data_IF_399842912612
#
_entry.id   IF_399842912612
#
_cell.length_a   1.000
_cell.length_b   1.000
_cell.length_c   1.000
_cell.angle_alpha   90.00
_cell.angle_beta   90.00
_cell.angle_gamma   90.00
#
_symmetry.space_group_name_H-M   'P 1'
#
loop_
_entity.id
_entity.type
_entity.pdbx_description
1 polymer ?
#
# COMPACT_ATOMS: atom_id res chain seq x y z
N UNK A 1 -12.88 -4.66 -7.08
CA UNK A 1 -13.72 -5.72 -6.36
C UNK A 1 -12.79 -6.58 -5.03
N UNK A 2 -13.73 -6.15 -3.82
CA UNK A 2 -12.37 -6.67 -2.35
C UNK A 2 -12.75 -8.20 -3.02
N UNK A 3 -11.17 -8.92 -2.95
CA UNK A 3 -10.78 -10.46 -2.40
C UNK A 3 -10.57 -10.89 -0.99
N UNK A 4 -11.89 -11.18 -0.48
CA UNK A 4 -11.89 -11.67 0.84
C UNK A 4 -11.31 -12.95 1.26
N UNK A 5 -10.22 -13.34 1.64
CA UNK A 5 -9.55 -14.43 1.99
C UNK A 5 -9.86 -15.14 3.26
N UNK A 6 -11.43 -15.85 3.25
CA UNK A 6 -11.48 -16.48 4.26
C UNK A 6 -11.12 -17.95 4.55
N UNK A 7 -9.93 -18.28 5.18
CA UNK A 7 -9.63 -19.29 6.00
C UNK A 7 -10.93 -20.04 6.75
N UNK A 8 -11.78 -20.50 6.91
CA UNK A 8 -12.42 -21.57 7.62
C UNK A 8 -11.82 -22.47 8.38
N UNK A 9 -11.33 -23.30 7.81
CA UNK A 9 -10.34 -24.35 8.45
C UNK A 9 -9.33 -24.34 9.43
N UNK A 10 -8.55 -23.19 9.58
CA UNK A 10 -7.54 -23.23 10.69
C UNK A 10 -8.27 -22.29 12.36
N UNK A 11 -9.69 -21.98 12.25
CA UNK A 11 -9.66 -21.28 13.14
C UNK A 11 -9.95 -21.88 14.45
N UNK A 12 -10.63 -23.34 13.69
CA UNK A 12 -11.31 -24.29 14.91
C UNK A 12 -10.57 -25.51 15.18
N UNK A 13 -9.03 -25.33 15.43
CA UNK A 13 -8.31 -26.35 15.39
C UNK A 13 -8.28 -26.75 17.10
N UNK A 14 -8.61 -25.58 17.62
CA UNK A 14 -8.42 -25.09 19.28
C UNK A 14 -9.19 -26.14 20.56
N UNK A 15 -9.98 -26.65 19.76
CA UNK A 15 -11.13 -26.93 20.37
C UNK A 15 -11.61 -28.35 20.79
N UNK A 16 -11.03 -29.32 19.43
CA UNK A 16 -11.17 -30.54 19.74
C UNK A 16 -10.48 -31.30 19.47
N UNK A 17 -10.57 -32.95 20.02
CA UNK A 17 -9.57 -34.06 20.06
C UNK A 17 -9.95 -34.40 18.38
N UNK A 18 -8.95 -34.76 17.38
CA UNK A 18 -9.02 -35.59 16.53
C UNK A 18 -9.84 -35.65 15.59
N UNK A 19 -9.55 -34.46 14.60
CA UNK A 19 -9.87 -34.27 13.45
C UNK A 19 -9.33 -35.48 12.54
N UNK A 20 -10.47 -35.93 11.48
CA UNK A 20 -9.78 -37.01 10.77
C UNK A 20 -8.69 -36.36 9.40
N UNK A 21 -8.22 -36.64 9.40
CA UNK A 21 -7.07 -36.41 7.99
C UNK A 21 -7.75 -35.53 6.49
N UNK A 22 -9.10 -35.40 6.01
CA UNK A 22 -10.23 -35.31 5.52
C UNK A 22 -10.58 -34.21 5.46
N UNK A 23 -10.45 -33.45 6.45
CA UNK A 23 -10.63 -32.13 6.82
C UNK A 23 -9.84 -31.18 6.93
N UNK A 24 -8.56 -31.47 6.46
CA UNK A 24 -7.31 -30.46 6.55
C UNK A 24 -7.58 -30.19 5.37
N UNK A 25 -6.96 -28.99 4.49
CA UNK A 25 -7.23 -28.33 2.91
C UNK A 25 -6.20 -29.45 2.37
N UNK A 26 -5.99 -28.96 1.17
CA UNK A 26 -4.98 -30.08 0.16
C UNK A 26 -3.54 -29.86 0.74
N UNK A 27 -2.75 -31.14 1.04
CA UNK A 27 -1.37 -30.90 1.36
C UNK A 27 -0.43 -30.08 0.54
N UNK A 28 -0.78 -29.82 -0.26
CA UNK A 28 0.27 -29.13 -1.34
C UNK A 28 0.03 -27.74 -1.43
N UNK A 29 -0.73 -26.89 0.04
CA UNK A 29 -0.77 -25.73 0.18
C UNK A 29 0.06 -25.52 1.79
N UNK A 30 -0.14 -26.50 2.12
CA UNK A 30 0.31 -26.54 3.77
C UNK A 30 1.83 -25.89 4.38
N UNK A 31 1.86 -25.42 4.72
CA UNK A 31 3.46 -24.55 5.96
C UNK A 31 3.67 -25.50 6.34
N UNK A 32 5.17 -25.83 6.19
CA UNK A 32 6.38 -26.42 7.54
C UNK A 32 5.38 -26.90 8.96
N UNK A 33 5.39 -25.49 9.20
CA UNK A 33 5.19 -25.32 10.16
C UNK A 33 3.16 -26.06 11.07
N UNK A 34 2.65 -26.17 9.69
CA UNK A 34 1.17 -26.88 9.50
C UNK A 34 1.89 -28.08 9.58
N UNK A 35 2.12 -28.90 8.45
CA UNK A 35 3.42 -30.15 8.54
C UNK A 35 3.53 -30.78 10.03
N UNK A 36 4.22 -29.88 10.68
CA UNK A 36 4.67 -30.33 12.05
C UNK A 36 4.16 -29.76 12.97
N UNK A 37 2.92 -29.36 13.04
CA UNK A 37 2.26 -29.20 14.34
C UNK A 37 2.46 -28.57 15.31
N UNK A 38 2.81 -27.50 14.46
CA UNK A 38 4.03 -26.76 15.17
C UNK A 38 2.69 -24.53 15.74
N UNK A 39 3.48 -24.10 15.97
CA UNK A 39 2.20 -23.08 16.95
C UNK A 39 2.08 -22.38 15.02
N UNK A 40 0.96 -21.61 14.77
CA UNK A 40 0.42 -21.06 13.43
C UNK A 40 0.56 -19.82 13.71
N UNK A 41 1.10 -18.83 12.78
CA UNK A 41 1.20 -17.61 12.79
C UNK A 41 0.53 -16.54 11.17
N UNK A 42 0.54 -15.86 11.03
CA UNK A 42 -0.03 -15.09 10.20
C UNK A 42 1.05 -15.80 8.95
N UNK A 43 2.23 -16.03 9.45
CA UNK A 43 3.12 -15.97 8.02
C UNK A 43 2.92 -17.81 7.56
N UNK A 44 1.94 -18.37 8.20
CA UNK A 44 1.57 -20.09 7.76
C UNK A 44 0.81 -19.56 6.52
N UNK A 45 -0.30 -18.53 6.60
CA UNK A 45 -1.11 -18.14 5.61
C UNK A 45 -0.34 -17.56 4.32
N UNK A 46 0.77 -16.76 5.02
CA UNK A 46 1.20 -16.58 3.72
C UNK A 46 2.17 -17.41 2.95
N UNK A 47 2.59 -18.27 3.39
CA UNK A 47 3.18 -19.11 2.95
C UNK A 47 2.29 -20.15 1.74
N UNK A 48 1.27 -20.17 2.14
CA UNK A 48 -0.32 -20.88 1.11
C UNK A 48 -0.52 -19.94 0.40
N UNK A 49 -0.19 -18.98 0.68
CA UNK A 49 -0.57 -17.64 -0.64
C UNK A 49 0.65 -17.76 -1.43
N UNK A 50 1.50 -17.89 -0.63
CA UNK A 50 3.09 -17.95 -1.83
C UNK A 50 2.61 -19.48 -2.62
N UNK A 51 2.20 -20.48 -1.92
CA UNK A 51 2.14 -21.30 -2.43
C UNK A 51 1.47 -21.32 -3.90
N UNK A 52 0.06 -20.77 -3.88
CA UNK A 52 -0.70 -20.31 -4.70
C UNK A 52 -0.95 -19.42 -6.03
N UNK A 53 0.08 -18.42 -5.04
CA UNK A 53 0.85 -17.66 -7.22
C UNK A 53 1.44 -17.97 -7.43
N UNK A 54 2.65 -19.13 -7.20
CA UNK A 54 3.71 -19.67 -7.52
C UNK A 54 2.91 -20.99 -8.76
N UNK A 55 2.41 -21.44 -8.30
CA UNK A 55 1.28 -22.42 -9.34
C UNK A 55 0.39 -21.15 -10.26
N UNK A 56 -0.48 -20.47 -9.83
CA UNK A 56 -1.21 -19.25 -10.93
C UNK A 56 0.21 -18.77 -11.75
N UNK A 57 1.36 -18.52 -11.45
CA UNK A 57 2.34 -17.88 -12.11
C UNK A 57 3.50 -18.36 -13.49
N UNK A 58 2.72 -19.82 -12.46
CA UNK A 58 4.11 -21.22 -13.44
C UNK A 58 3.56 -22.25 -13.97
N UNK A 59 2.18 -22.61 -13.39
CA UNK A 59 1.15 -23.32 -14.36
C UNK A 59 1.75 -24.77 -12.74
N UNK A 60 2.71 -24.69 -12.12
CA UNK A 60 3.46 -26.21 -11.68
C UNK A 60 3.46 -25.51 -9.83
N UNK A 61 2.82 -26.51 -9.26
CA UNK A 61 3.26 -26.54 -7.62
C UNK A 61 4.59 -26.56 -7.66
N UNK A 62 4.95 -25.63 -6.34
CA UNK A 62 6.11 -25.80 -5.68
C UNK A 62 6.93 -27.04 -5.35
N UNK A 63 5.86 -27.96 -5.30
CA UNK A 63 6.44 -28.87 -4.41
C UNK A 63 5.16 -30.35 -4.99
N UNK A 64 6.06 -31.50 -5.73
CA UNK A 64 4.79 -32.68 -6.33
C UNK A 64 5.72 -33.71 -5.50
N UNK A 65 5.12 -34.98 -5.36
CA UNK A 65 5.91 -35.95 -5.09
C UNK A 65 4.38 -36.90 -5.17
N UNK A 66 4.78 -38.36 -5.20
CA UNK A 66 3.69 -39.56 -5.58
C UNK A 66 3.34 -40.09 -4.24
N UNK A 67 3.71 -39.44 -3.65
CA UNK A 67 3.40 -40.08 -1.79
C UNK A 67 3.51 -38.83 -0.80
N UNK A 68 2.47 -38.73 0.04
CA UNK A 68 2.18 -38.20 0.83
C UNK A 68 3.50 -37.92 1.80
N UNK A 69 4.33 -38.75 2.15
CA UNK A 69 5.72 -38.15 3.20
C UNK A 69 6.87 -37.88 2.24
N UNK A 70 6.58 -38.22 0.63
CA UNK A 70 8.02 -37.92 -0.13
C UNK A 70 7.43 -36.17 0.03
N UNK A 71 6.12 -35.91 -0.44
CA UNK A 71 6.13 -34.52 -0.77
C UNK A 71 6.11 -33.86 0.91
N UNK A 72 5.81 -34.53 2.24
CA UNK A 72 6.12 -33.93 3.16
C UNK A 72 7.57 -33.64 3.52
N UNK A 73 8.74 -34.16 3.22
CA UNK A 73 10.13 -34.45 2.89
C UNK A 73 10.37 -33.08 2.11
N UNK A 74 9.82 -32.99 0.95
CA UNK A 74 10.13 -31.58 -0.07
C UNK A 74 9.70 -30.64 0.78
N UNK A 75 8.29 -30.15 1.51
CA UNK A 75 7.78 -29.27 2.06
C UNK A 75 8.74 -28.70 3.14
N UNK A 76 9.45 -30.02 3.87
CA UNK A 76 9.92 -29.20 4.89
C UNK A 76 11.38 -29.02 4.89
N UNK A 77 12.24 -29.42 3.51
CA UNK A 77 13.78 -29.93 3.56
C UNK A 77 14.06 -29.23 2.39
N UNK A 78 13.31 -29.29 1.25
CA UNK A 78 13.89 -28.87 0.02
C UNK A 78 13.18 -27.66 -0.67
N UNK A 79 14.19 -26.46 -1.15
CA UNK A 79 13.81 -25.38 -1.72
C UNK A 79 13.21 -25.53 -3.05
N UNK A 80 12.28 -24.90 -3.13
CA UNK A 80 11.40 -24.74 -4.18
C UNK A 80 12.24 -24.22 -5.71
N UNK A 81 11.87 -24.74 -6.70
CA UNK A 81 12.44 -23.96 -8.09
C UNK A 81 12.01 -22.68 -8.18
N UNK A 82 13.12 -22.20 -9.50
CA UNK A 82 12.71 -20.56 -9.23
C UNK A 82 11.68 -20.29 -10.02
N UNK A 83 10.40 -19.59 -10.45
CA UNK A 83 9.82 -19.36 -10.82
C UNK A 83 9.99 -18.82 -12.08
N UNK A 84 10.94 -18.51 -12.88
CA UNK A 84 11.33 -17.92 -13.99
C UNK A 84 12.23 -19.23 -14.49
N UNK A 85 12.28 -20.04 -13.81
CA UNK A 85 13.31 -21.24 -14.75
C UNK A 85 12.00 -21.90 -15.45
N UNK A 86 11.10 -22.07 -14.77
CA UNK A 86 9.76 -22.68 -15.56
C UNK A 86 8.78 -21.73 -16.49
N UNK A 87 9.01 -21.24 -16.32
CA UNK A 87 8.33 -19.86 -16.88
C UNK A 87 9.24 -18.79 -17.58
N UNK A 88 9.96 -18.52 -18.47
CA UNK A 88 10.48 -17.46 -19.08
C UNK A 88 10.53 -15.96 -19.06
N UNK A 89 9.32 -16.11 -19.21
CA UNK A 89 8.38 -14.52 -19.27
C UNK A 89 8.04 -14.22 -18.02
N UNK A 90 8.55 -14.78 -16.69
CA UNK A 90 8.32 -14.37 -15.63
C UNK A 90 10.04 -12.99 -15.21
N UNK A 91 9.71 -11.69 -14.72
CA UNK A 91 10.99 -11.24 -14.24
C UNK A 91 11.45 -11.67 -13.00
N UNK A 92 12.52 -11.86 -13.48
CA UNK A 92 13.45 -12.57 -12.31
C UNK A 92 13.55 -12.08 -10.79
N UNK A 93 12.63 -10.97 -10.54
CA UNK A 93 12.34 -10.24 -9.28
C UNK A 93 10.99 -11.50 -8.82
N UNK A 94 10.49 -11.81 -9.16
CA UNK A 94 9.63 -12.62 -8.83
C UNK A 94 9.82 -13.95 -7.87
N UNK A 95 11.33 -14.47 -8.85
CA UNK A 95 12.12 -15.53 -7.92
C UNK A 95 12.31 -15.12 -6.72
N UNK A 96 13.19 -14.35 -6.30
CA UNK A 96 13.52 -13.43 -5.05
C UNK A 96 12.21 -13.11 -3.71
N UNK A 97 11.17 -12.82 -4.47
CA UNK A 97 9.46 -12.15 -4.00
C UNK A 97 9.01 -13.62 -3.37
N UNK A 98 9.03 -14.90 -4.24
CA UNK A 98 8.61 -15.97 -3.97
C UNK A 98 8.86 -16.91 -3.15
N UNK A 99 10.26 -16.96 -3.43
CA UNK A 99 11.65 -18.06 -2.57
C UNK A 99 11.21 -17.60 -1.23
N UNK A 100 11.16 -16.07 -1.20
CA UNK A 100 11.04 -15.41 0.52
C UNK A 100 10.02 -15.84 1.19
N UNK A 101 8.66 -15.55 0.97
CA UNK A 101 7.25 -16.11 1.08
C UNK A 101 7.62 -18.03 1.46
N UNK A 102 8.24 -18.32 0.49
CA UNK A 102 8.37 -19.87 0.85
C UNK A 102 9.46 -20.39 1.55
N UNK A 103 9.84 -19.60 2.51
CA UNK A 103 10.91 -19.69 3.31
C UNK A 103 10.67 -20.82 4.41
N UNK A 104 11.53 -22.02 4.33
CA UNK A 104 11.01 -22.69 5.34
C UNK A 104 10.62 -22.65 7.39
N UNK A 105 11.26 -21.86 7.49
CA UNK A 105 11.57 -20.77 8.68
C UNK A 105 10.62 -19.99 8.67
N UNK A 106 9.04 -19.48 9.52
CA UNK A 106 8.34 -18.52 9.44
C UNK A 106 8.95 -16.96 9.45
N UNK A 107 10.08 -16.76 10.58
CA UNK A 107 10.84 -15.87 11.25
C UNK A 107 11.87 -16.06 9.79
N UNK A 108 11.76 -16.42 8.32
CA UNK A 108 12.40 -15.97 7.26
C UNK A 108 11.89 -15.28 6.45
N UNK A 109 10.58 -15.21 6.56
CA UNK A 109 9.61 -14.87 5.58
C UNK A 109 9.58 -12.96 6.00
N UNK A 110 8.33 -12.31 5.02
CA UNK A 110 8.69 -10.99 5.37
C UNK A 110 7.77 -10.94 6.96
N UNK A 111 8.14 -9.76 7.11
CA UNK A 111 7.81 -9.73 8.84
C UNK A 111 6.56 -8.91 8.89
N UNK A 112 5.83 -8.56 7.89
CA UNK A 112 4.01 -8.34 7.61
C UNK A 112 3.73 -8.20 6.22
N UNK A 113 2.46 -8.80 6.15
CA UNK A 113 1.22 -8.42 4.82
C UNK A 113 1.81 -7.14 4.01
N UNK A 114 2.21 -5.95 4.61
CA UNK A 114 2.54 -4.70 3.97
C UNK A 114 3.78 -5.20 3.37
N UNK A 115 4.72 -5.47 3.68
CA UNK A 115 6.33 -5.49 3.16
C UNK A 115 5.86 -6.57 1.79
N UNK A 116 5.32 -8.18 2.06
CA UNK A 116 5.00 -8.95 1.30
C UNK A 116 4.37 -8.11 -0.06
N UNK A 117 3.31 -7.70 0.09
CA UNK A 117 2.34 -6.91 -1.13
C UNK A 117 3.14 -5.85 -1.79
N UNK A 118 4.13 -4.82 -1.11
CA UNK A 118 4.71 -3.92 -1.58
C UNK A 118 6.17 -4.61 -2.59
N UNK A 119 6.33 -5.81 -2.23
CA UNK A 119 7.42 -6.54 -2.97
C UNK A 119 6.76 -7.23 -4.04
N UNK A 120 5.74 -7.77 -3.97
CA UNK A 120 5.07 -7.93 -5.33
C UNK A 120 4.43 -7.05 -6.13
N UNK A 121 3.88 -5.86 -5.71
CA UNK A 121 3.64 -4.64 -6.76
C UNK A 121 5.02 -3.97 -7.30
N UNK A 122 6.16 -3.97 -6.77
CA UNK A 122 7.00 -3.55 -7.22
C UNK A 122 7.61 -3.99 -8.36
N UNK A 123 6.83 -5.46 -8.42
CA UNK A 123 7.53 -6.43 -10.07
C UNK A 123 5.94 -5.73 -10.85
N UNK A 124 4.99 -5.92 -10.49
CA UNK A 124 4.00 -5.18 -10.80
C UNK A 124 3.96 -3.96 -11.89
N UNK A 125 4.50 -3.34 -11.28
CA UNK A 125 4.74 -1.63 -11.68
C UNK A 125 6.08 -1.39 -12.84
N UNK A 126 6.41 -2.45 -13.07
CA UNK A 126 7.56 -2.62 -14.63
C UNK A 126 6.36 -3.18 -15.36
N UNK A 127 5.37 -4.06 -15.27
CA UNK A 127 4.66 -5.01 -16.43
C UNK A 127 3.50 -3.97 -16.58
N UNK A 128 3.26 -2.78 -15.81
CA UNK A 128 2.15 -1.77 -16.01
C UNK A 128 2.49 -0.60 -16.63
N UNK A 129 1.80 0.07 -18.10
CA UNK A 129 2.18 0.98 -18.53
C UNK A 129 2.34 2.05 -17.22
N UNK A 130 3.03 3.28 -17.75
CA UNK A 130 3.49 4.37 -16.68
C UNK A 130 2.35 5.54 -16.34
N UNK A 131 1.11 4.94 -16.98
CA UNK A 131 -0.06 5.38 -16.48
C UNK A 131 -0.81 5.00 -15.03
N UNK A 132 -0.77 3.61 -15.45
CA UNK A 132 -1.06 3.13 -14.04
C UNK A 132 -0.66 3.38 -12.32
N UNK A 133 -1.00 4.15 -12.00
CA UNK A 133 -0.75 4.36 -10.38
C UNK A 133 -1.38 3.42 -9.40
N UNK A 134 -0.36 2.12 -9.21
CA UNK A 134 -0.20 1.18 -8.15
C UNK A 134 -0.20 1.07 -6.91
N UNK A 135 -0.70 0.55 -6.03
CA UNK A 135 -1.58 1.01 -4.67
C UNK A 135 -0.10 1.01 -3.90
N UNK A 136 0.87 -0.02 -4.13
CA UNK A 136 2.52 0.44 -3.19
C UNK A 136 2.92 1.68 -3.29
N UNK A 137 3.00 2.26 -5.03
CA UNK A 137 3.15 3.94 -4.85
C UNK A 137 2.87 4.78 -4.06
N UNK A 138 1.35 4.74 -4.31
CA UNK A 138 0.30 5.55 -3.44
C UNK A 138 0.58 5.14 -2.11
N UNK A 139 0.72 4.50 -1.29
CA UNK A 139 0.82 3.53 0.28
C UNK A 139 2.45 4.39 -0.21
N UNK A 140 3.60 4.24 -0.21
CA UNK A 140 5.12 4.36 0.06
C UNK A 140 4.97 6.49 -0.02
N UNK A 141 3.89 6.79 -0.85
CA UNK A 141 4.08 8.00 -0.94
C UNK A 141 3.31 8.82 0.50
N UNK A 142 2.34 8.34 0.66
CA UNK A 142 1.45 8.45 2.63
C UNK A 142 2.58 8.55 3.80
N UNK A 143 3.80 6.79 3.48
CA UNK A 143 4.01 6.59 4.45
C UNK A 143 5.39 6.73 4.89
N UNK A 144 6.24 8.00 3.77
CA UNK A 144 7.04 8.94 3.67
C UNK A 144 6.78 9.93 4.38
N UNK A 145 5.58 10.83 4.43
CA UNK A 145 5.07 11.87 5.27
C UNK A 145 5.22 11.94 6.66
N UNK A 146 6.26 12.58 7.63
CA UNK A 146 6.05 12.70 9.05
C UNK A 146 4.59 12.76 10.01
N UNK A 147 4.22 13.74 9.48
CA UNK A 147 2.89 13.43 10.32
C UNK A 147 2.01 12.53 10.03
N UNK A 148 2.20 11.68 8.87
CA UNK A 148 0.79 10.32 8.85
C UNK A 148 2.13 9.17 9.73
N UNK A 149 3.13 9.50 10.43
CA UNK A 149 4.06 8.24 10.71
C UNK A 149 2.94 7.25 12.06
N UNK A 150 2.18 8.45 12.33
CA UNK A 150 1.63 7.77 13.75
C UNK A 150 0.20 6.87 13.49
N UNK A 151 0.04 6.95 11.74
CA UNK A 151 -1.11 5.99 11.31
C UNK A 151 -0.60 4.24 11.44
N UNK A 152 -1.54 4.11 11.88
CA UNK A 152 -1.21 2.00 11.65
C UNK A 152 -1.64 1.80 10.34
N UNK A 153 -0.47 1.02 9.77
CA UNK A 153 -0.48 0.62 8.03
C UNK A 153 -2.46 0.21 7.53
N UNK A 154 -2.94 -0.45 8.49
CA UNK A 154 -4.92 -0.20 8.24
C UNK A 154 -5.39 1.35 7.78
N UNK A 155 -4.62 2.32 8.61
CA UNK A 155 -5.56 3.31 8.43
C UNK A 155 -4.81 4.50 7.31
N UNK A 156 -3.76 4.08 6.47
CA UNK A 156 -2.90 4.38 6.04
C UNK A 156 -3.45 3.71 4.45
N UNK A 157 -4.04 2.66 4.24
CA UNK A 157 -4.70 2.00 3.42
C UNK A 157 -5.81 2.70 3.06
N UNK A 158 -6.71 2.87 4.37
CA UNK A 158 -7.99 3.89 4.07
C UNK A 158 -7.63 4.72 3.65
N UNK A 159 -6.90 5.71 3.69
CA UNK A 159 -6.34 7.07 2.69
C UNK A 159 -6.06 6.50 1.81
N UNK A 160 -5.10 5.71 1.26
CA UNK A 160 -4.61 4.94 -0.03
C UNK A 160 -6.00 5.50 -0.94
N UNK A 161 -6.92 4.22 -0.47
CA UNK A 161 -8.52 3.83 -1.34
C UNK A 161 -9.39 5.25 -1.23
N UNK A 162 -9.28 5.99 -0.18
CA UNK A 162 -10.28 7.43 0.12
C UNK A 162 -9.85 8.81 -0.97
N UNK A 163 -8.44 8.34 -1.55
CA UNK A 163 -8.05 9.36 -2.90
C UNK A 163 -8.09 8.82 -3.83
N UNK A 164 -8.65 10.07 -4.97
CA UNK A 164 -8.39 9.84 -6.43
C UNK A 164 -7.15 9.56 -6.75
N UNK A 165 -6.25 9.30 -7.06
CA UNK A 165 -4.58 9.39 -7.09
C UNK A 165 -4.57 9.62 -8.88
N UNK A 166 -3.86 10.80 -8.74
CA UNK A 166 -3.71 11.40 -10.22
C UNK A 166 -1.92 11.72 -10.62
N UNK A 167 -1.27 11.24 -11.72
CA UNK A 167 -0.39 11.92 -12.21
C UNK A 167 -0.44 13.38 -12.97
N UNK A 168 -0.33 14.21 -12.79
CA UNK A 168 0.17 15.58 -13.29
C UNK A 168 0.73 15.97 -13.85
N UNK A 169 0.70 16.17 -15.43
CA UNK A 169 2.36 16.37 -15.90
C UNK A 169 2.77 17.57 -16.17
N UNK A 170 4.05 17.88 -16.47
CA UNK A 170 4.82 19.24 -15.97
C UNK A 170 4.10 20.61 -16.89
N UNK A 171 4.05 21.84 -16.06
CA UNK A 171 3.56 23.15 -16.17
C UNK A 171 1.59 22.99 -16.43
N UNK A 172 1.34 22.28 -15.70
CA UNK A 172 -0.18 21.84 -15.62
C UNK A 172 -1.06 22.72 -14.50
N UNK A 173 -1.94 23.61 -14.73
CA UNK A 173 -2.97 23.87 -13.75
C UNK A 173 -3.59 23.20 -12.66
N UNK A 174 -3.42 22.71 -11.99
CA UNK A 174 -4.01 21.78 -10.50
C UNK A 174 -4.79 22.62 -9.97
N UNK A 175 -5.22 23.60 -9.78
CA UNK A 175 -5.83 24.65 -8.82
C UNK A 175 -5.61 26.15 -9.23
N UNK A 176 -6.70 26.77 -9.21
CA UNK A 176 -6.68 27.91 -10.15
C UNK A 176 -7.42 28.75 -8.85
N UNK A 177 -6.41 29.98 -9.06
CA UNK A 177 -7.25 31.44 -7.71
C UNK A 177 -8.66 31.70 -8.38
N UNK A 178 -9.13 31.79 -7.24
CA UNK A 178 -10.47 32.18 -6.90
C UNK A 178 -11.82 31.13 -7.64
N UNK A 179 -11.26 29.97 -8.25
CA UNK A 179 -11.46 28.91 -8.71
C UNK A 179 -12.69 28.44 -7.22
N UNK A 180 -14.05 28.06 -7.37
CA UNK A 180 -14.14 27.41 -6.30
C UNK A 180 -13.98 26.02 -6.48
N UNK A 181 -14.20 25.49 -5.20
CA UNK A 181 -13.37 23.98 -4.98
C UNK A 181 -13.60 23.86 -3.48
N UNK A 182 -13.80 22.27 -2.94
CA UNK A 182 -13.57 21.48 -1.67
C UNK A 182 -12.77 20.74 -1.43
N UNK A 183 -11.86 20.22 -2.82
CA UNK A 183 -11.36 19.06 -2.66
C UNK A 183 -9.65 19.36 -1.62
N UNK A 184 -9.32 18.79 -0.92
CA UNK A 184 -8.06 18.74 -0.16
C UNK A 184 -7.14 18.09 -1.28
N UNK A 185 -5.95 18.55 -1.45
CA UNK A 185 -4.69 17.55 -1.87
C UNK A 185 -3.52 17.44 -1.41
N UNK A 186 -2.79 16.05 -1.40
CA UNK A 186 -1.64 15.82 -0.37
C UNK A 186 -0.72 15.61 -2.08
N UNK A 187 0.82 16.32 -1.98
CA UNK A 187 1.18 16.06 -2.70
C UNK A 187 2.46 14.76 -2.60
N UNK A 188 2.08 14.07 -3.24
CA UNK A 188 2.59 12.27 -2.98
C UNK A 188 4.06 12.62 -3.42
N UNK A 189 4.59 12.89 -5.18
CA UNK A 189 5.89 13.29 -5.64
C UNK A 189 5.86 14.63 -6.04
N UNK A 190 7.17 15.23 -6.23
CA UNK A 190 7.35 15.75 -7.03
C UNK A 190 7.22 17.56 -6.82
N UNK A 191 7.50 18.82 -7.04
CA UNK A 191 7.18 19.81 -6.35
C UNK A 191 5.98 21.01 -7.48
N UNK A 192 4.93 21.96 -6.73
CA UNK A 192 4.29 22.78 -7.38
C UNK A 192 4.54 24.07 -6.66
N UNK A 193 4.70 25.13 -7.89
CA UNK A 193 4.30 26.77 -7.93
C UNK A 193 3.01 27.24 -7.08
N UNK A 194 3.05 28.13 -6.21
CA UNK A 194 2.02 28.45 -5.50
C UNK A 194 2.44 30.27 -5.99
N UNK A 195 1.46 30.72 -6.94
CA UNK A 195 1.17 32.06 -7.20
C UNK A 195 -0.31 32.23 -6.91
N UNK A 196 -0.52 34.08 -6.88
CA UNK A 196 -0.85 34.90 -6.48
C UNK A 196 -1.03 36.11 -7.31
N UNK A 197 -2.24 36.59 -8.02
CA UNK A 197 -2.18 37.61 -8.65
C UNK A 197 -0.91 37.69 -9.79
N UNK A 198 -0.48 36.12 -9.75
CA UNK A 198 0.72 36.41 -11.11
C UNK A 198 2.21 36.45 -10.39
N UNK A 199 1.93 36.25 -9.24
CA UNK A 199 3.39 36.47 -8.07
C UNK A 199 3.58 35.01 -7.91
N UNK A 200 4.70 34.48 -7.72
CA UNK A 200 5.05 33.33 -7.38
C UNK A 200 5.31 33.63 -5.65
N UNK A 201 4.65 32.70 -4.54
CA UNK A 201 4.61 33.21 -3.13
C UNK A 201 5.52 31.66 -2.40
N UNK A 202 5.50 30.89 -2.84
CA UNK A 202 6.05 29.31 -2.36
C UNK A 202 5.87 28.74 -3.62
N UNK A 203 6.49 27.16 -3.01
CA UNK A 203 6.82 26.30 -3.53
C UNK A 203 6.37 24.98 -2.51
N UNK A 204 5.07 24.44 -2.87
CA UNK A 204 4.66 22.95 -2.40
C UNK A 204 5.40 22.01 -2.66
N UNK A 205 5.66 20.77 -1.69
CA UNK A 205 7.26 20.02 -2.04
C UNK A 205 6.30 18.78 -1.64
N UNK A 206 7.10 17.38 -1.73
CA UNK A 206 6.63 16.49 -1.41
C UNK A 206 6.11 16.18 0.07
N UNK A 207 5.07 15.68 -0.02
CA UNK A 207 4.51 15.70 1.57
C UNK A 207 3.63 16.16 1.84
N UNK A 208 3.82 17.33 1.37
CA UNK A 208 2.84 19.08 1.91
C UNK A 208 1.15 18.46 1.47
N UNK A 209 0.17 19.30 2.14
CA UNK A 209 -1.02 19.23 1.79
C UNK A 209 -1.63 20.40 1.25
N UNK A 210 -2.37 20.79 0.37
CA UNK A 210 -2.93 21.89 0.40
C UNK A 210 -3.98 22.43 -0.73
N UNK A 211 -5.13 23.02 -0.56
CA UNK A 211 -6.40 23.45 -1.08
C UNK A 211 -7.25 23.24 0.27
N UNK A 212 -6.52 22.84 1.58
CA UNK A 212 -6.74 22.96 3.00
C UNK A 212 -7.94 24.29 3.46
N UNK A 213 -7.66 25.25 2.99
CA UNK A 213 -8.45 26.66 3.67
C UNK A 213 -9.79 26.09 2.93
N UNK A 214 -10.13 25.75 1.42
CA UNK A 214 -11.85 25.53 1.02
C UNK A 214 -12.14 24.19 1.70
N UNK A 215 -11.20 23.38 2.07
CA UNK A 215 -11.77 22.08 2.95
C UNK A 215 -12.19 22.71 4.42
N UNK A 216 -11.44 23.19 4.73
CA UNK A 216 -11.80 23.45 6.72
C UNK A 216 -13.09 24.65 6.43
N UNK A 217 -13.55 25.40 5.43
CA UNK A 217 -14.65 26.36 5.59
C UNK A 217 -15.50 25.40 4.91
N UNK A 218 -16.55 25.70 5.95
CA UNK A 218 -18.02 25.17 5.67
C UNK A 218 -18.57 25.87 3.91
N UNK A 219 -18.80 25.30 3.22
CA UNK A 219 -19.05 25.79 1.73
C UNK A 219 -18.10 26.31 0.73
N UNK A 220 -18.23 26.28 -0.63
CA UNK A 220 -17.38 26.84 -1.95
C UNK A 220 -16.58 28.06 -1.71
N UNK A 221 -15.58 27.54 -0.64
CA UNK A 221 -14.99 29.24 -0.49
C UNK A 221 -14.26 29.06 -1.92
N UNK A 222 -13.91 30.17 -2.27
CA UNK A 222 -12.95 30.38 -3.80
C UNK A 222 -11.32 30.22 -3.03
N UNK A 223 -10.58 29.58 -4.08
CA UNK A 223 -9.30 29.15 -3.63
C UNK A 223 -8.60 30.14 -3.58
N UNK A 224 -7.88 30.50 -3.12
CA UNK A 224 -6.84 31.30 -2.45
C UNK A 224 -5.58 32.14 -3.28
N UNK A 225 -5.09 30.82 -4.25
CA UNK A 225 -4.21 30.78 -5.15
C UNK A 225 -4.42 30.31 -6.02
N UNK A 226 -2.94 30.35 -6.90
CA UNK A 226 -2.62 29.11 -8.23
C UNK A 226 -2.24 27.98 -8.34
N UNK A 227 -2.40 26.96 -8.35
CA UNK A 227 -0.64 26.16 -8.32
C UNK A 227 -0.83 25.23 -9.47
N UNK A 228 0.48 25.31 -9.62
CA UNK A 228 0.88 24.57 -11.46
C UNK A 228 2.10 23.86 -10.56
N UNK A 229 2.18 22.26 -11.20
CA UNK A 229 3.52 21.68 -11.07
C UNK A 229 4.28 22.20 -11.86
N UNK A 230 5.71 22.17 -11.47
CA UNK A 230 6.77 22.28 -11.55
C UNK A 230 7.35 21.54 -12.33
N UNK A 231 7.02 19.87 -12.04
CA UNK A 231 7.69 18.58 -13.36
C UNK A 231 6.34 17.80 -13.27
N UNK A 232 6.58 16.67 -12.98
CA UNK A 232 5.27 15.95 -13.13
C UNK A 232 5.41 15.40 -11.30
N UNK A 233 3.89 15.39 -11.24
CA UNK A 233 3.35 15.38 -9.93
C UNK A 233 2.68 14.03 -9.85
N UNK A 234 2.78 13.30 -8.63
CA UNK A 234 1.97 12.38 -8.38
C UNK A 234 1.15 12.91 -6.83
N UNK A 235 -0.50 12.93 -7.02
CA UNK A 235 -1.30 13.80 -6.94
C UNK A 235 -2.44 12.88 -5.86
N UNK A 236 -2.87 12.98 -4.58
CA UNK A 236 -3.78 12.22 -4.11
C UNK A 236 -4.63 13.42 -3.92
N UNK A 237 -6.05 13.41 -4.38
CA UNK A 237 -7.45 13.85 -4.52
C UNK A 237 -8.40 13.81 -3.37
N UNK A 238 -8.77 14.36 -2.64
CA UNK A 238 -9.73 14.19 -1.08
C UNK A 238 -11.06 14.91 -1.54
N UNK A 239 -11.76 14.22 -1.47
CA UNK A 239 -13.64 14.93 -1.61
C UNK A 239 -13.40 14.79 -0.02
N UNK A 240 -14.06 15.77 0.89
CA UNK A 240 -15.00 15.84 2.08
C UNK A 240 -15.71 14.40 2.45
N UNK A 241 -16.46 13.87 1.60
CA UNK A 241 -17.27 13.02 1.73
C UNK A 241 -16.76 11.79 1.94
N UNK A 242 -15.42 11.47 0.70
CA UNK A 242 -14.50 10.33 1.03
C UNK A 242 -14.04 10.38 2.85
N UNK A 243 -13.61 11.27 2.97
CA UNK A 243 -13.02 11.68 4.34
C UNK A 243 -13.74 11.43 5.65
N UNK A 244 -15.06 11.91 5.27
CA UNK A 244 -16.25 11.59 6.59
C UNK A 244 -15.94 9.94 6.45
N UNK A 245 -16.30 9.15 5.13
CA UNK A 245 -16.26 7.59 6.01
C UNK A 245 -15.13 6.79 6.30
N UNK A 246 -14.05 7.80 6.54
CA UNK A 246 -12.98 6.91 6.97
C UNK A 246 -12.85 6.50 8.64
N UNK A 247 -12.52 5.64 9.19
CA UNK A 247 -12.08 5.46 10.76
C UNK A 247 -12.05 6.86 11.44
N UNK A 248 -13.24 6.71 13.02
CA UNK A 248 -12.46 7.98 13.76
C UNK A 248 -11.07 8.03 13.94
N UNK A 249 -10.13 7.70 13.83
CA UNK A 249 -8.71 7.22 14.26
C UNK A 249 -7.77 8.26 12.74
N UNK A 250 -8.18 7.66 11.73
CA UNK A 250 -7.91 8.27 10.83
C UNK A 250 -8.18 9.74 10.28
N UNK A 251 -9.77 10.06 10.51
CA UNK A 251 -9.90 11.32 10.22
C UNK A 251 -9.29 12.34 11.44
N UNK A 252 -9.26 11.77 12.92
CA UNK A 252 -8.58 12.94 13.81
C UNK A 252 -6.92 12.94 13.02
N UNK A 253 -6.55 11.99 12.68
CA UNK A 253 -4.97 12.09 12.88
C UNK A 253 -4.57 13.16 11.45
N UNK A 254 -5.54 13.09 10.31
CA UNK A 254 -5.33 13.55 9.25
C UNK A 254 -5.62 14.98 9.80
N UNK A 255 -6.50 15.38 10.50
CA UNK A 255 -7.39 16.75 11.11
C UNK A 255 -5.99 17.52 11.75
N UNK A 256 -5.39 16.48 12.76
CA UNK A 256 -4.32 17.26 13.40
C UNK A 256 -2.75 17.05 12.31
N UNK A 257 -2.78 16.61 11.46
CA UNK A 257 -1.69 17.18 10.11
C UNK A 257 -2.08 18.28 9.79
N UNK A 258 -3.10 18.54 9.16
CA UNK A 258 -3.12 19.73 8.54
C UNK A 258 -3.61 20.81 9.60
N UNK A 259 -3.79 20.79 10.80
CA UNK A 259 -3.45 21.83 11.87
C UNK A 259 -1.93 22.20 11.85
N UNK A 260 -1.14 21.10 12.13
CA UNK A 260 0.48 21.02 11.96
C UNK A 260 0.63 21.61 10.73
N UNK A 261 0.59 21.16 9.87
CA UNK A 261 0.89 22.39 8.61
C UNK A 261 0.37 23.69 8.54
N UNK A 262 -0.74 24.03 9.06
CA UNK A 262 -1.20 25.21 8.82
C UNK A 262 -0.14 26.37 9.93
N UNK A 263 -0.18 25.47 11.31
CA UNK A 263 0.84 26.50 12.56
C UNK A 263 1.96 26.33 11.92
N UNK A 264 2.90 25.21 11.05
CA UNK A 264 4.11 25.74 10.32
C UNK A 264 4.42 26.92 9.42
N UNK A 265 3.25 26.89 8.51
CA UNK A 265 2.76 28.04 7.42
C UNK A 265 2.89 29.22 8.28
N UNK A 266 2.03 29.59 9.35
CA UNK A 266 1.80 30.29 9.98
C UNK A 266 3.15 30.93 10.82
N UNK A 267 3.96 30.06 11.36
CA UNK A 267 5.16 30.40 11.84
C UNK A 267 6.00 31.00 10.78
N UNK A 268 6.17 30.68 9.62
CA UNK A 268 6.92 31.23 8.07
C UNK A 268 6.59 32.19 7.84
N UNK A 269 5.16 32.68 7.57
CA UNK A 269 4.88 33.79 7.37
C UNK A 269 5.31 35.01 8.41
N UNK A 270 5.34 34.86 9.89
CA UNK A 270 5.53 35.58 10.78
C UNK A 270 6.66 36.19 10.53
N UNK A 271 7.79 35.28 10.64
CA UNK A 271 9.42 35.01 10.35
C UNK A 271 9.67 36.20 9.01
N UNK A 272 8.49 35.75 8.02
CA UNK A 272 9.19 36.38 6.78
C UNK A 272 8.72 38.11 6.90
N UNK A 273 8.01 38.58 8.12
CA UNK A 273 7.23 40.06 7.89
C UNK A 273 7.99 40.50 9.10
N UNK A 274 8.72 40.13 9.79
CA UNK A 274 9.79 40.35 10.94
C UNK A 274 11.05 41.26 10.64
N UNK A 275 11.14 40.75 9.13
CA UNK A 275 12.54 41.26 8.51
C UNK A 275 12.34 42.00 6.98
#
# INVERSE_FOLDING_TARGET
GDVKIEDIGAGELRKSQAVKTEELGSPYYMSPEQLQRRELTFHSDMYSLAVVLYELLTGHRPFTADNLEALRQKILHHPPVAPSSLRRDLPKKIDAVLLHALAKTPGQRYATWTEFALALSGIAEKLLPSSVIVDSEKYVALRREPTLAGLSDVELWELVRAANWVRVPPESTVMRENDKGRKLFYLGKGEAKVTRHGRQLNVIREGECFGEMAFIREGAAPRSATITSAGELLLAEFEPEALARMSPGAQLFLTRALVRNLADRLELAITKQGR
#
